data_IF_981564936300
#
_entry.id   IF_981564936300
#
_cell.length_a   1.000
_cell.length_b   1.000
_cell.length_c   1.000
_cell.angle_alpha   90.00
_cell.angle_beta   90.00
_cell.angle_gamma   90.00
#
_symmetry.space_group_name_H-M   'P 1'
#
loop_
_entity.id
_entity.type
_entity.pdbx_description
1 polymer ?
#
# COMPACT_ATOMS: atom_id res chain seq x y z
N UNK A 1 -7.47 -22.35 4.56
CA UNK A 1 -9.21 -22.94 3.78
C UNK A 1 -9.64 -22.42 2.64
N UNK A 2 -9.21 -20.81 2.28
CA UNK A 2 -10.09 -19.98 0.80
C UNK A 2 -9.07 -20.81 0.10
N UNK A 3 -7.90 -20.47 0.29
CA UNK A 3 -6.74 -21.72 -0.94
C UNK A 3 -7.43 -22.90 -1.33
N UNK A 4 -7.36 -23.44 -0.41
CA UNK A 4 -7.57 -25.21 -0.26
C UNK A 4 -8.67 -25.20 -0.82
N UNK A 5 -10.24 -24.13 -0.73
CA UNK A 5 -11.28 -24.64 -1.27
C UNK A 5 -11.94 -24.21 -2.96
N UNK A 6 -10.57 -23.16 -3.40
CA UNK A 6 -10.29 -22.90 -4.48
C UNK A 6 -9.32 -23.47 -5.17
N UNK A 7 -8.59 -24.93 -5.07
CA UNK A 7 -7.56 -25.05 -5.33
C UNK A 7 -6.54 -24.88 -6.03
N UNK A 8 -5.94 -23.85 -5.11
CA UNK A 8 -4.64 -22.99 -5.42
C UNK A 8 -3.26 -23.37 -4.24
N UNK A 9 -3.56 -24.24 -3.61
CA UNK A 9 -2.52 -24.74 -2.71
C UNK A 9 -1.00 -24.84 -3.50
N UNK A 10 -1.36 -25.28 -4.33
CA UNK A 10 0.73 -25.90 -5.21
C UNK A 10 1.03 -23.99 -5.86
N UNK A 11 0.24 -23.23 -6.09
CA UNK A 11 0.25 -21.89 -6.70
C UNK A 11 0.72 -20.70 -5.51
N UNK A 12 0.89 -21.07 -4.23
CA UNK A 12 0.27 -20.09 -2.91
C UNK A 12 0.97 -20.69 -1.92
N UNK A 13 1.75 -19.91 -1.54
CA UNK A 13 2.87 -19.52 0.15
C UNK A 13 2.03 -18.53 1.05
N UNK A 14 1.82 -18.97 1.65
CA UNK A 14 1.56 -18.26 3.29
C UNK A 14 2.91 -17.64 4.38
N UNK A 15 3.08 -16.76 4.35
CA UNK A 15 4.69 -16.35 5.14
C UNK A 15 3.72 -15.79 6.79
N UNK A 16 4.21 -16.03 7.80
CA UNK A 16 4.11 -15.52 8.91
C UNK A 16 5.55 -14.61 9.53
N UNK A 17 5.49 -13.24 9.44
CA UNK A 17 6.25 -12.47 9.83
C UNK A 17 6.18 -11.02 9.83
N UNK A 18 7.15 -10.30 10.24
CA UNK A 18 7.01 -8.77 10.02
C UNK A 18 7.10 -7.98 8.54
N UNK A 19 6.21 -7.79 8.25
CA UNK A 19 5.74 -7.07 7.07
C UNK A 19 6.85 -6.07 6.31
N UNK A 20 7.63 -5.11 7.47
CA UNK A 20 8.20 -4.59 7.19
C UNK A 20 10.13 -5.90 6.99
N UNK A 21 10.02 -6.25 7.86
CA UNK A 21 11.03 -7.13 7.57
C UNK A 21 11.51 -7.82 6.14
N UNK A 22 10.09 -8.85 6.08
CA UNK A 22 9.77 -9.90 4.89
C UNK A 22 10.29 -8.26 3.97
N UNK A 23 9.43 -7.72 3.68
CA UNK A 23 9.95 -6.58 2.50
C UNK A 23 11.32 -6.11 1.90
N UNK A 24 12.35 -6.44 3.16
CA UNK A 24 13.43 -5.66 2.80
C UNK A 24 14.55 -6.96 2.14
N UNK A 25 14.02 -8.18 1.56
CA UNK A 25 14.50 -9.20 1.34
C UNK A 25 13.53 -10.11 0.29
N UNK A 26 12.71 -9.10 -0.44
CA UNK A 26 12.04 -10.13 -1.43
C UNK A 26 12.56 -10.52 -2.29
N UNK A 27 11.87 -11.51 -3.21
CA UNK A 27 12.72 -12.06 -4.57
C UNK A 27 12.60 -11.40 -5.76
N UNK A 28 13.45 -10.92 -6.65
CA UNK A 28 13.14 -9.84 -7.55
C UNK A 28 12.38 -9.77 -8.69
N UNK A 29 11.31 -10.98 -8.46
CA UNK A 29 9.79 -11.84 -9.91
C UNK A 29 8.77 -11.01 -9.50
N UNK A 30 8.31 -10.62 -8.19
CA UNK A 30 7.08 -10.07 -8.45
C UNK A 30 6.76 -9.36 -9.61
N UNK A 31 5.80 -9.36 -10.42
CA UNK A 31 4.44 -8.45 -11.14
C UNK A 31 3.60 -7.43 -10.39
N UNK A 32 3.50 -8.22 -9.29
CA UNK A 32 2.22 -7.05 -8.97
C UNK A 32 2.83 -7.22 -7.57
N UNK A 33 2.62 -6.06 -6.36
CA UNK A 33 2.76 -5.89 -4.68
C UNK A 33 1.63 -5.86 -4.78
N UNK A 34 0.61 -5.84 -3.58
CA UNK A 34 0.02 -4.85 -2.92
C UNK A 34 0.10 -4.70 -1.65
N UNK A 35 0.01 -3.45 -1.27
CA UNK A 35 0.38 -3.01 0.03
C UNK A 35 -1.03 -2.45 0.64
N UNK A 36 -1.30 -3.26 1.99
CA UNK A 36 -2.30 -2.83 2.66
C UNK A 36 -2.41 -2.77 4.13
N UNK A 37 -1.61 -2.43 4.29
CA UNK A 37 -1.19 -2.07 5.85
C UNK A 37 -2.61 -1.67 7.19
N UNK A 38 -2.13 -1.83 8.13
CA UNK A 38 -3.04 -1.44 9.10
C UNK A 38 -3.02 -0.22 9.40
N UNK A 39 -3.84 1.15 9.61
CA UNK A 39 -3.69 2.75 10.22
C UNK A 39 -2.44 2.55 11.10
N UNK A 40 -1.21 2.87 10.55
CA UNK A 40 0.00 3.28 11.16
C UNK A 40 -0.27 4.67 12.48
N UNK A 41 -1.45 5.26 12.54
CA UNK A 41 -1.95 6.13 13.09
C UNK A 41 -3.16 6.50 12.98
N UNK A 42 -4.00 6.51 14.27
CA UNK A 42 -5.32 6.58 14.69
C UNK A 42 -5.77 8.45 15.16
N UNK A 43 -4.55 9.18 15.66
CA UNK A 43 -4.56 10.83 16.19
C UNK A 43 -3.30 11.41 15.20
N UNK A 44 -3.83 12.55 15.38
CA UNK A 44 -3.12 13.63 14.72
C UNK A 44 -1.90 13.52 15.21
N UNK A 45 -1.53 13.75 16.44
CA UNK A 45 -0.10 13.88 16.98
C UNK A 45 0.92 12.52 16.75
N UNK A 46 0.05 11.70 16.19
CA UNK A 46 0.84 10.23 15.33
C UNK A 46 0.92 10.63 13.69
N UNK A 47 0.76 11.39 13.20
CA UNK A 47 0.32 11.65 12.05
C UNK A 47 2.08 11.79 11.08
N UNK A 48 3.19 12.09 11.84
CA UNK A 48 4.54 12.18 11.37
C UNK A 48 4.71 10.53 11.23
N UNK A 49 4.72 9.71 12.35
CA UNK A 49 5.68 8.52 12.11
C UNK A 49 4.41 7.64 11.31
N UNK A 50 2.88 7.67 10.95
CA UNK A 50 2.50 6.91 10.31
C UNK A 50 2.97 7.47 8.55
N UNK A 51 2.99 8.60 8.47
CA UNK A 51 3.78 9.12 7.33
C UNK A 51 5.44 8.33 7.07
N UNK A 52 5.90 8.40 7.75
CA UNK A 52 7.18 7.26 7.60
C UNK A 52 6.90 5.92 7.85
N UNK A 53 6.04 5.84 8.25
CA UNK A 53 5.51 3.99 8.15
C UNK A 53 5.50 3.86 6.83
N UNK A 54 3.92 4.65 6.13
CA UNK A 54 3.71 4.59 4.76
C UNK A 54 5.22 4.70 4.28
N UNK A 55 5.86 5.52 4.05
CA UNK A 55 6.99 6.00 3.30
C UNK A 55 7.95 4.73 3.00
N UNK A 56 8.39 4.32 4.51
CA UNK A 56 9.16 3.15 4.43
C UNK A 56 8.99 1.69 3.68
N UNK A 57 7.68 1.46 3.78
CA UNK A 57 6.94 0.34 3.21
C UNK A 57 7.18 0.13 1.86
N UNK A 58 6.42 1.15 1.46
CA UNK A 58 6.25 1.90 -0.19
C UNK A 58 7.86 1.51 -0.70
N UNK A 59 8.57 2.68 -0.07
CA UNK A 59 10.35 2.72 -0.50
C UNK A 59 10.96 0.71 -0.87
N UNK A 60 10.37 0.31 0.04
CA UNK A 60 10.95 -1.09 0.27
C UNK A 60 10.37 -1.90 -0.95
N UNK A 61 9.22 -1.72 -1.15
CA UNK A 61 8.29 -2.58 -2.00
C UNK A 61 9.20 -1.80 -3.71
N UNK A 62 9.17 0.06 -3.73
CA UNK A 62 9.59 0.15 -4.96
C UNK A 62 11.09 -0.26 -5.30
N UNK A 63 12.12 -0.44 -4.11
CA UNK A 63 13.35 -0.96 -4.45
C UNK A 63 13.19 -2.66 -5.13
N UNK A 64 12.17 -3.35 -4.63
CA UNK A 64 12.17 -5.23 -4.70
C UNK A 64 11.20 -5.45 -6.15
N UNK A 65 10.49 -4.58 -6.41
CA UNK A 65 9.84 -4.95 -7.52
C UNK A 65 10.56 -4.78 -8.71
N UNK A 66 10.29 -5.46 -9.44
CA UNK A 66 10.81 -5.82 -10.93
C UNK A 66 10.72 -4.67 -11.70
N UNK A 67 11.36 -4.18 -13.29
CA UNK A 67 10.90 -3.22 -13.74
C UNK A 67 9.58 -3.34 -14.07
N UNK A 68 8.84 -2.13 -14.62
CA UNK A 68 7.53 -2.58 -15.17
C UNK A 68 6.09 -3.18 -14.49
N UNK A 69 6.69 -3.75 -13.20
CA UNK A 69 5.69 -3.99 -12.15
C UNK A 69 4.68 -2.95 -11.52
N UNK A 70 3.72 -3.70 -10.77
CA UNK A 70 3.06 -2.50 -10.44
C UNK A 70 2.48 -2.94 -9.00
N UNK A 71 2.41 -1.97 -8.28
CA UNK A 71 2.12 -1.95 -6.97
C UNK A 71 0.58 -1.06 -7.18
N UNK A 72 0.05 -1.90 -5.86
CA UNK A 72 -1.75 -1.45 -5.67
C UNK A 72 -1.38 -0.94 -3.78
N UNK A 73 -1.30 0.73 -3.33
CA UNK A 73 -0.67 0.97 -1.70
C UNK A 73 -2.08 1.42 -1.44
N UNK A 74 -2.18 1.23 -0.28
CA UNK A 74 -3.68 1.90 0.74
C UNK A 74 -2.86 2.07 2.09
N UNK A 75 -3.71 3.35 2.37
CA UNK A 75 -4.48 3.88 3.27
C UNK A 75 -5.27 4.10 3.89
N UNK A 76 -5.83 3.29 5.01
CA UNK A 76 -7.03 3.49 6.30
C UNK A 76 -6.95 4.65 7.32
N UNK A 77 -5.96 5.08 6.93
CA UNK A 77 -5.46 6.39 8.34
C UNK A 77 -6.53 7.63 7.74
N UNK A 78 -7.39 8.22 9.17
CA UNK A 78 -8.28 9.19 8.57
C UNK A 78 -6.89 10.28 8.72
N UNK A 79 -6.08 10.13 9.41
CA UNK A 79 -5.39 11.49 9.82
C UNK A 79 -4.49 11.81 8.75
N UNK A 80 -4.09 10.99 7.93
CA UNK A 80 -3.07 11.05 6.09
C UNK A 80 -4.89 11.30 5.02
N UNK A 81 -4.38 12.11 4.60
CA UNK A 81 -5.53 12.22 3.51
C UNK A 81 -5.09 12.34 1.97
N UNK A 82 -5.64 11.74 1.19
CA UNK A 82 -5.30 11.61 0.13
C UNK A 82 -3.89 11.65 -0.96
N UNK A 83 -3.82 13.27 -0.87
CA UNK A 83 -2.45 14.12 -1.13
C UNK A 83 -1.52 13.59 -0.50
N UNK A 84 -1.49 13.98 1.16
CA UNK A 84 -0.50 13.82 1.96
C UNK A 84 0.24 11.87 1.79
N UNK A 85 -1.37 11.09 0.90
CA UNK A 85 -0.54 9.80 1.49
C UNK A 85 0.08 9.30 -0.84
N UNK A 86 -0.57 10.48 -1.12
CA UNK A 86 0.80 10.45 -2.58
C UNK A 86 1.43 11.27 -2.74
N UNK A 87 1.42 12.40 -1.86
CA UNK A 87 3.46 12.48 -1.87
C UNK A 87 4.58 11.91 -0.86
N UNK A 88 3.78 11.04 -0.12
CA UNK A 88 4.40 10.31 0.86
C UNK A 88 5.05 8.97 -0.12
N UNK A 89 4.13 8.65 -1.22
CA UNK A 89 4.51 7.75 -2.00
C UNK A 89 5.51 7.73 -3.27
N UNK A 90 5.25 9.18 -3.69
CA UNK A 90 6.23 10.01 -4.17
C UNK A 90 7.65 10.24 -3.83
N UNK A 91 7.57 10.73 -2.21
CA UNK A 91 8.67 10.70 -1.63
C UNK A 91 9.67 9.41 -1.75
N UNK A 92 8.69 7.71 -1.47
CA UNK A 92 9.11 6.73 -1.37
C UNK A 92 10.24 6.44 -2.67
N UNK A 93 9.73 6.57 -3.76
CA UNK A 93 9.99 6.05 -4.87
C UNK A 93 11.20 7.31 -5.24
N UNK A 94 11.11 8.54 -4.78
CA UNK A 94 12.30 8.94 -4.68
C UNK A 94 13.50 8.86 -4.07
N UNK A 95 13.27 8.18 -2.70
CA UNK A 95 14.38 7.42 -2.08
C UNK A 95 14.64 5.97 -2.36
N UNK A 96 14.06 5.69 -3.10
CA UNK A 96 14.25 4.07 -4.00
C UNK A 96 14.72 4.72 -4.87
N UNK A 97 15.16 5.97 -5.32
CA UNK A 97 16.02 5.98 -6.85
C UNK A 97 15.19 5.84 -8.12
N UNK A 98 13.79 5.19 -8.14
CA UNK A 98 13.30 5.02 -9.12
C UNK A 98 12.16 5.61 -9.52
N UNK A 99 12.14 5.68 -10.85
CA UNK A 99 10.75 6.17 -11.24
C UNK A 99 9.10 5.69 -11.00
N UNK A 100 8.30 6.02 -10.78
CA UNK A 100 6.68 5.94 -10.92
C UNK A 100 6.09 6.76 -11.39
N UNK A 101 4.75 6.22 -12.20
CA UNK A 101 3.71 6.57 -12.66
C UNK A 101 2.76 5.88 -11.66
N UNK A 102 1.88 7.05 -11.20
CA UNK A 102 0.75 6.56 -10.71
C UNK A 102 -0.60 6.55 -11.72
N UNK A 103 -1.35 5.77 -11.97
CA UNK A 103 -2.06 4.68 -13.26
C UNK A 103 -3.23 5.22 -12.59
N UNK A 104 -3.74 4.78 -11.09
CA UNK A 104 -5.18 5.50 -10.71
C UNK A 104 -5.08 5.62 -9.34
N UNK A 105 -6.05 6.50 -9.11
CA UNK A 105 -6.30 6.86 -7.45
C UNK A 105 -7.71 6.24 -6.97
N UNK A 106 -7.32 5.24 -6.06
CA UNK A 106 -8.50 4.19 -5.61
C UNK A 106 -9.03 5.00 -4.30
N UNK A 107 -10.54 4.88 -4.13
CA UNK A 107 -11.27 5.01 -3.49
C UNK A 107 -12.20 3.62 -2.73
N UNK A 108 -13.33 3.95 -1.67
CA UNK A 108 -13.84 2.98 -1.70
C UNK A 108 -15.19 2.93 -2.49
N UNK A 109 -15.06 1.18 -2.66
CA UNK A 109 -16.04 0.96 -3.52
C UNK A 109 -17.30 0.42 -2.61
N UNK A 110 -18.28 0.16 -3.76
CA UNK A 110 -19.90 0.70 -3.88
C UNK A 110 -20.20 0.26 -2.54
N UNK A 111 -19.72 -1.35 -2.56
CA UNK A 111 -20.29 -2.32 -1.24
C UNK A 111 -19.76 -1.69 0.06
N UNK A 112 -19.07 -0.44 0.37
CA UNK A 112 -18.89 0.35 1.44
C UNK A 112 -18.71 1.81 1.69
N UNK A 113 -19.49 2.18 1.13
CA UNK A 113 -20.28 3.63 1.00
C UNK A 113 -20.75 4.42 2.06
N UNK A 114 -19.94 5.81 1.19
CA UNK A 114 -19.70 6.48 2.81
C UNK A 114 -21.13 6.98 2.74
N UNK A 115 -21.43 7.21 4.17
CA UNK A 115 -22.35 8.13 4.72
C UNK A 115 -22.73 9.57 4.80
N UNK A 116 -23.46 9.83 3.83
CA UNK A 116 -23.78 11.40 3.49
C UNK A 116 -23.89 12.46 4.44
N UNK A 117 -24.21 12.04 5.85
CA UNK A 117 -24.01 12.68 7.22
C UNK A 117 -22.57 12.67 7.70
N UNK A 118 -22.19 11.34 7.54
CA UNK A 118 -20.44 11.17 7.89
C UNK A 118 -19.40 11.54 7.18
N UNK A 119 -19.09 12.52 6.68
CA UNK A 119 -18.08 12.63 6.02
C UNK A 119 -16.60 11.89 5.90
N UNK A 120 -16.57 11.69 7.63
CA UNK A 120 -15.65 11.15 8.11
C UNK A 120 -14.99 9.48 7.88
N UNK A 121 -16.34 8.97 7.38
CA UNK A 121 -16.46 7.83 6.41
C UNK A 121 -15.32 7.16 5.68
N UNK A 122 -15.10 8.54 4.88
CA UNK A 122 -14.27 8.86 3.79
C UNK A 122 -12.78 8.51 4.04
N UNK A 123 -12.41 7.42 4.83
CA UNK A 123 -10.41 7.34 5.12
C UNK A 123 -9.88 6.37 4.12
N UNK A 124 -10.55 5.56 3.27
CA UNK A 124 -9.55 4.59 2.69
C UNK A 124 -9.53 4.95 1.42
N UNK A 125 -7.58 5.06 1.08
CA UNK A 125 -7.38 5.57 -0.56
C UNK A 125 -6.27 4.98 -0.65
N UNK A 126 -6.14 4.92 -2.05
CA UNK A 126 -5.10 3.85 -2.57
C UNK A 126 -4.71 4.66 -4.02
N UNK A 127 -3.25 3.90 -4.28
CA UNK A 127 -3.11 4.27 -5.30
C UNK A 127 -2.37 2.59 -6.44
N UNK A 128 -2.62 3.17 -7.43
CA UNK A 128 -2.08 1.86 -8.35
C UNK A 128 -1.14 2.72 -9.39
N UNK A 129 0.21 2.13 -8.66
CA UNK A 129 1.68 2.87 -9.64
C UNK A 129 2.70 1.72 -10.44
N UNK A 130 3.10 2.02 -11.17
CA UNK A 130 3.98 1.28 -12.35
C UNK A 130 5.35 2.20 -11.69
N UNK A 131 6.23 0.90 -11.57
CA UNK A 131 7.44 1.23 -11.40
C UNK A 131 8.86 0.70 -12.56
N UNK A 132 9.16 2.02 -13.27
CA UNK A 132 9.94 1.56 -14.29
C UNK A 132 11.21 1.14 -13.58
#
# INVERSE_FOLDING_TARGET
ANVTLNGFEKNHASIVDDAMDYMKELPEDYDIIVLDPPAFAKHRDKRHQAIQGYKRLNAHAIRQIKPGGFIFTFSCSQVVDTQLFTNTVIAAAIEAGRSCRILEQLHQPADHPIQAFHPEGAYLKGLVIQID
#
